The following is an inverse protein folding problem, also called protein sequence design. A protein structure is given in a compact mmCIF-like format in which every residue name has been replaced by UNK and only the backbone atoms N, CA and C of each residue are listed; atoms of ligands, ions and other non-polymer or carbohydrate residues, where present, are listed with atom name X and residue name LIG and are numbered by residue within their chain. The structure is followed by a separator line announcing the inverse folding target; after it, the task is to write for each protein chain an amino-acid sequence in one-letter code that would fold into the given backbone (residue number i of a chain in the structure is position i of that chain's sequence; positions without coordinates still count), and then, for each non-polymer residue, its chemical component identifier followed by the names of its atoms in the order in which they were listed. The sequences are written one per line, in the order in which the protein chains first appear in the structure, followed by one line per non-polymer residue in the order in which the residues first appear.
data_IF_623588410508
#
_entry.id   IF_623588410508
#
_cell.length_a   1.000
_cell.length_b   1.000
_cell.length_c   1.000
_cell.angle_alpha   90.00
_cell.angle_beta   90.00
_cell.angle_gamma   90.00
#
_symmetry.space_group_name_H-M   'P 1'
#
loop_
_entity.id
_entity.type
_entity.pdbx_description
1 polymer ?
#
# COMPACT_ATOMS: atom_id res chain seq x y z
N UNK A 1 22.90 16.83 14.62
CA UNK A 1 23.33 15.63 15.42
C UNK A 1 23.45 14.99 14.56
N UNK A 2 25.01 14.56 14.47
CA UNK A 2 25.97 13.82 13.74
C UNK A 2 25.17 12.26 14.07
N UNK A 3 24.62 10.96 13.50
CA UNK A 3 24.47 10.12 14.35
C UNK A 3 25.53 9.24 14.13
N UNK A 4 25.98 8.27 15.21
CA UNK A 4 27.48 7.80 15.19
C UNK A 4 27.69 6.65 14.52
N UNK A 5 26.54 6.43 13.91
CA UNK A 5 27.02 5.19 12.91
C UNK A 5 26.45 5.11 11.35
N UNK A 6 27.79 5.03 10.01
CA UNK A 6 27.57 5.34 9.24
C UNK A 6 27.15 4.40 8.33
N UNK A 7 25.88 4.07 7.78
CA UNK A 7 24.81 2.86 6.73
C UNK A 7 25.59 2.81 6.30
N UNK A 8 26.22 1.42 6.08
CA UNK A 8 26.49 0.68 4.71
C UNK A 8 25.41 -0.39 4.42
N UNK A 9 24.74 -0.11 3.34
CA UNK A 9 23.79 -1.41 2.82
C UNK A 9 24.81 -2.72 2.57
N UNK A 10 23.54 -3.80 2.63
CA UNK A 10 24.23 -5.15 2.38
C UNK A 10 24.74 -4.90 0.67
N UNK A 11 26.01 -5.20 0.60
CA UNK A 11 26.27 -5.38 -0.72
C UNK A 11 25.51 -6.40 -1.83
N UNK A 12 24.84 -7.59 -1.00
CA UNK A 12 24.66 -8.63 -1.40
C UNK A 12 22.70 -8.24 -1.89
N UNK A 13 22.49 -6.93 -1.71
CA UNK A 13 20.93 -6.99 -1.36
C UNK A 13 20.04 -7.18 -2.86
N UNK A 14 20.77 -7.21 -4.11
CA UNK A 14 20.18 -7.68 -5.37
C UNK A 14 20.73 -9.47 -5.84
N UNK A 15 20.93 -9.61 -4.68
CA UNK A 15 21.54 -11.32 -5.31
C UNK A 15 20.40 -12.24 -5.54
N UNK A 16 18.93 -11.96 -6.06
CA UNK A 16 18.07 -12.74 -6.30
C UNK A 16 17.27 -13.12 -5.37
N UNK A 17 17.29 -12.68 -4.22
CA UNK A 17 16.80 -13.48 -3.11
C UNK A 17 15.50 -12.20 -3.28
N UNK A 18 15.17 -11.01 -3.39
CA UNK A 18 14.09 -10.31 -3.99
C UNK A 18 13.90 -10.28 -5.30
N UNK A 19 12.74 -11.08 -5.74
CA UNK A 19 12.26 -11.11 -7.07
C UNK A 19 11.80 -9.71 -7.46
N UNK A 20 12.02 -9.05 -8.73
CA UNK A 20 11.17 -8.14 -9.40
C UNK A 20 10.30 -8.10 -10.31
N UNK A 21 8.77 -7.57 -9.66
CA UNK A 21 8.12 -7.61 -10.86
C UNK A 21 7.77 -6.61 -12.21
N UNK A 22 7.30 -6.61 -13.05
CA UNK A 22 6.91 -5.14 -13.51
C UNK A 22 5.76 -4.69 -13.37
N UNK A 23 5.41 -3.41 -13.27
CA UNK A 23 4.53 -2.71 -12.72
C UNK A 23 4.03 -2.39 -14.00
N UNK A 24 2.93 -3.28 -14.06
CA UNK A 24 1.85 -2.92 -15.30
C UNK A 24 2.64 -3.11 -17.22
N UNK A 25 2.03 -2.14 -18.05
CA UNK A 25 3.43 -2.02 -18.99
C UNK A 25 4.51 -0.63 -18.80
N UNK A 26 4.13 -0.42 -17.85
CA UNK A 26 5.89 0.45 -17.60
C UNK A 26 6.90 0.37 -17.70
N UNK A 27 7.85 0.72 -17.49
CA UNK A 27 9.50 1.09 -17.12
C UNK A 27 9.73 0.51 -15.62
N UNK A 28 9.08 0.66 -14.96
CA UNK A 28 9.32 0.57 -13.69
C UNK A 28 8.93 -1.13 -13.12
N UNK A 29 9.65 -1.71 -12.25
CA UNK A 29 9.87 -2.56 -11.79
C UNK A 29 9.98 -2.81 -10.31
N UNK A 30 8.56 -3.10 -9.43
CA UNK A 30 8.85 -3.10 -7.76
C UNK A 30 9.18 -4.43 -7.20
N UNK A 31 10.04 -4.46 -5.96
CA UNK A 31 10.41 -5.49 -5.54
C UNK A 31 8.69 -6.49 -5.38
N UNK A 32 8.87 -7.37 -5.33
CA UNK A 32 7.47 -8.39 -4.89
C UNK A 32 7.13 -8.22 -3.43
N UNK A 33 7.49 -7.57 -2.51
CA UNK A 33 7.39 -7.42 -1.05
C UNK A 33 8.22 -5.37 -0.87
N UNK A 34 6.44 -4.86 -0.84
CA UNK A 34 7.43 -3.44 -0.33
C UNK A 34 6.75 -3.13 0.79
N UNK A 35 7.26 -2.20 1.61
CA UNK A 35 7.35 -1.98 2.95
C UNK A 35 6.44 -0.42 3.10
N UNK A 36 5.08 -0.99 3.58
CA UNK A 36 4.54 0.41 4.31
C UNK A 36 4.71 0.73 5.78
N UNK A 37 4.79 2.09 5.72
CA UNK A 37 5.23 3.01 6.56
C UNK A 37 3.71 3.50 7.48
N UNK A 38 2.79 3.13 7.45
CA UNK A 38 1.41 3.57 7.76
C UNK A 38 1.49 3.62 9.66
N UNK A 39 1.44 2.33 10.19
CA UNK A 39 1.76 1.93 11.72
C UNK A 39 3.99 1.78 11.94
N UNK A 40 4.32 2.18 13.05
CA UNK A 40 5.20 1.61 13.78
C UNK A 40 6.47 2.73 13.19
N UNK A 41 6.35 3.75 12.42
CA UNK A 41 6.78 4.79 12.30
C UNK A 41 6.59 6.31 12.68
N UNK A 42 5.75 6.23 13.22
CA UNK A 42 4.84 7.58 13.38
C UNK A 42 5.87 8.50 14.58
N UNK A 43 5.40 9.38 15.05
CA UNK A 43 6.10 10.66 16.43
C UNK A 43 5.99 9.58 17.49
N UNK A 44 4.85 8.92 17.81
CA UNK A 44 4.52 8.08 18.60
C UNK A 44 5.33 7.14 19.09
N UNK A 45 6.11 6.75 17.96
CA UNK A 45 6.67 5.63 17.99
C UNK A 45 8.45 5.33 18.05
N UNK A 46 9.43 4.50 18.47
CA UNK A 46 10.19 4.44 18.67
C UNK A 46 11.35 4.37 17.46
N UNK A 47 11.99 6.02 17.21
CA UNK A 47 12.04 6.29 16.10
C UNK A 47 13.78 5.31 15.46
N UNK A 48 14.10 4.98 16.59
CA UNK A 48 15.47 3.65 16.31
C UNK A 48 15.02 2.17 15.57
N UNK A 49 13.92 1.86 16.04
CA UNK A 49 13.23 0.74 15.81
C UNK A 49 12.53 1.04 14.37
N UNK A 50 12.01 2.14 14.08
CA UNK A 50 11.42 2.46 12.66
C UNK A 50 13.03 2.19 11.61
N UNK A 51 13.66 3.47 12.18
CA UNK A 51 15.40 2.65 11.23
C UNK A 51 15.79 1.80 10.89
N UNK A 52 15.72 0.57 12.31
CA UNK A 52 16.48 -0.43 11.61
C UNK A 52 15.65 -1.51 10.95
N UNK A 53 14.51 -1.22 10.76
CA UNK A 53 13.46 -1.64 10.10
C UNK A 53 13.44 -1.55 8.75
N UNK A 54 13.79 0.21 8.19
CA UNK A 54 14.07 0.73 6.81
C UNK A 54 15.43 -0.23 6.54
N UNK A 55 16.32 0.07 7.24
CA UNK A 55 18.10 -0.62 6.93
C UNK A 55 17.66 -1.78 6.46
N UNK A 56 17.18 -2.36 7.24
CA UNK A 56 17.47 -4.16 7.65
C UNK A 56 16.04 -4.57 5.63
N UNK A 57 15.11 -4.00 5.58
CA UNK A 57 14.73 -4.24 4.51
C UNK A 57 15.24 -3.34 3.15
N UNK A 58 15.72 -2.69 3.13
CA UNK A 58 16.75 -2.16 2.13
C UNK A 58 17.76 -3.13 2.06
N UNK A 59 18.98 -3.47 2.69
CA UNK A 59 19.94 -4.64 3.11
C UNK A 59 18.97 -5.82 2.31
N UNK A 60 17.77 -6.24 2.59
CA UNK A 60 17.19 -7.51 2.05
C UNK A 60 16.48 -7.47 0.42
N UNK A 61 16.93 -6.63 -0.03
CA UNK A 61 16.29 -5.59 -1.57
C UNK A 61 14.91 -4.93 -1.64
N UNK A 62 14.65 -4.56 -0.74
CA UNK A 62 13.18 -4.08 -0.47
C UNK A 62 13.34 -2.48 -0.74
N UNK A 63 13.20 -2.27 -1.97
CA UNK A 63 13.44 -0.82 -2.40
C UNK A 63 12.01 0.35 -2.73
N UNK A 64 10.75 0.04 -2.10
CA UNK A 64 10.04 0.27 -2.26
C UNK A 64 9.19 0.97 -0.80
N UNK A 65 9.50 1.73 -0.71
CA UNK A 65 8.68 2.19 0.71
C UNK A 65 7.39 3.25 0.61
N UNK A 66 6.75 2.79 1.03
CA UNK A 66 5.00 3.48 0.57
C UNK A 66 4.42 3.94 2.10
N UNK A 67 3.80 5.64 1.86
CA UNK A 67 3.77 6.80 2.80
C UNK A 67 2.39 6.92 2.55
N UNK A 68 1.60 7.86 3.48
CA UNK A 68 0.79 8.97 2.96
C UNK A 68 1.20 10.09 3.74
N UNK A 69 0.47 11.36 2.88
CA UNK A 69 0.77 12.77 4.22
C UNK A 69 0.33 12.67 5.89
N UNK A 70 -1.37 11.58 5.76
CA UNK A 70 -1.76 11.48 7.28
C UNK A 70 -1.20 9.96 7.97
N UNK A 71 -0.26 9.50 7.41
CA UNK A 71 0.41 8.35 8.21
C UNK A 71 1.18 9.32 9.37
N UNK A 72 0.53 8.33 10.56
CA UNK A 72 1.65 8.79 11.73
C UNK A 72 0.48 7.78 13.04
N UNK A 73 0.53 8.30 14.58
CA UNK A 73 0.02 9.72 14.84
C UNK A 73 1.94 10.30 14.76
N UNK A 74 1.75 11.86 15.03
CA UNK A 74 0.74 13.16 14.59
C UNK A 74 1.14 12.89 13.19
N UNK A 75 -0.31 13.11 12.16
CA UNK A 75 -0.45 13.17 10.96
C UNK A 75 1.20 13.80 10.06
N UNK A 76 1.63 12.77 9.29
CA UNK A 76 2.71 13.52 8.51
C UNK A 76 3.98 13.40 9.42
N UNK A 77 4.31 12.52 10.57
CA UNK A 77 5.28 12.45 11.16
C UNK A 77 6.12 10.81 10.44
N UNK A 78 5.79 9.72 10.17
CA UNK A 78 6.02 8.93 9.08
C UNK A 78 6.81 9.65 8.02
N UNK A 79 5.89 10.39 7.18
CA UNK A 79 7.32 11.11 6.37
C UNK A 79 7.99 11.85 6.83
N UNK A 80 8.06 12.43 8.11
CA UNK A 80 9.21 13.14 9.08
C UNK A 80 10.05 12.34 9.24
N UNK A 81 9.81 11.14 9.79
CA UNK A 81 10.77 10.41 10.12
C UNK A 81 11.54 9.64 9.37
N UNK A 82 10.82 8.89 8.38
CA UNK A 82 11.53 8.34 6.73
C UNK A 82 12.39 9.18 6.29
N UNK A 83 11.86 10.63 5.96
CA UNK A 83 12.88 11.76 5.87
C UNK A 83 14.35 11.99 6.33
N UNK A 84 14.15 11.82 7.81
CA UNK A 84 15.12 11.87 8.51
C UNK A 84 16.23 10.37 8.24
N UNK A 85 15.86 9.56 7.82
CA UNK A 85 16.78 8.28 8.15
C UNK A 85 16.84 8.57 6.56
N UNK A 86 16.21 8.91 5.37
CA UNK A 86 16.38 9.18 4.11
C UNK A 86 17.83 10.06 4.25
N UNK A 87 17.78 10.88 4.72
CA UNK A 87 18.80 12.09 4.95
C UNK A 87 20.08 11.45 5.86
N UNK A 88 20.22 10.80 6.36
CA UNK A 88 21.20 9.78 7.62
C UNK A 88 21.43 8.46 6.74
N UNK A 89 20.87 8.03 6.36
CA UNK A 89 21.14 6.60 5.45
C UNK A 89 21.49 6.23 4.01
N UNK A 90 20.23 6.83 3.71
CA UNK A 90 19.70 6.77 2.30
C UNK A 90 20.54 7.81 1.10
N UNK A 91 20.54 8.81 1.29
CA UNK A 91 21.16 9.60 0.51
C UNK A 91 21.63 9.65 -0.56
N UNK A 92 22.45 8.44 -0.65
CA UNK A 92 23.71 8.11 -1.38
C UNK A 92 22.78 7.15 -2.80
N UNK A 93 21.36 6.55 -2.14
CA UNK A 93 20.96 5.26 -2.28
C UNK A 93 19.90 5.85 -2.91
N UNK A 94 19.43 7.34 -3.09
CA UNK A 94 18.59 7.75 -3.34
C UNK A 94 17.38 7.22 -4.73
N UNK A 95 18.28 7.39 -5.75
CA UNK A 95 18.17 6.39 -7.07
C UNK A 95 18.14 5.31 -7.07
N UNK A 96 18.15 4.12 -6.26
CA UNK A 96 17.75 2.66 -5.59
C UNK A 96 17.04 2.44 -5.52
N UNK A 97 15.62 3.62 -4.92
CA UNK A 97 14.58 3.54 -3.92
C UNK A 97 13.44 3.78 -4.88
N UNK A 98 11.89 3.36 -4.65
CA UNK A 98 11.25 3.76 -5.25
C UNK A 98 10.65 4.53 -3.77
N UNK A 99 10.01 5.72 -4.09
CA UNK A 99 9.46 6.61 -3.03
C UNK A 99 7.91 6.78 -3.09
N UNK A 100 7.29 6.24 -2.16
CA UNK A 100 5.40 6.47 -3.01
C UNK A 100 4.96 7.79 -1.49
N UNK A 101 3.97 8.26 -1.88
CA UNK A 101 2.72 9.05 -0.71
C UNK A 101 1.42 9.13 -1.38
N UNK A 102 0.69 9.24 -0.81
CA UNK A 102 -0.55 9.35 -1.22
C UNK A 102 -1.35 10.68 0.36
N UNK A 103 -2.51 10.86 -0.35
CA UNK A 103 -3.09 12.26 -0.10
C UNK A 103 -5.03 11.87 -0.79
N UNK A 104 -5.52 12.11 0.51
CA UNK A 104 -7.22 11.93 0.37
C UNK A 104 -8.00 11.91 1.95
N UNK A 105 -7.34 11.89 2.86
CA UNK A 105 -7.96 11.82 3.65
C UNK A 105 -7.95 12.62 4.38
N UNK A 106 -8.67 13.58 5.91
CA UNK A 106 -8.20 14.62 6.41
C UNK A 106 -6.67 14.84 6.73
N UNK A 107 -6.24 16.06 6.78
CA UNK A 107 -4.78 16.23 7.21
C UNK A 107 -4.12 17.98 8.11
N UNK A 108 -5.57 18.84 8.19
CA UNK A 108 -5.60 19.77 8.61
C UNK A 108 -7.07 20.81 8.67
N UNK A 109 -6.98 21.03 9.94
CA UNK A 109 -8.83 22.01 10.07
C UNK A 109 -8.69 22.57 9.01
N UNK A 110 -10.36 22.73 8.92
CA UNK A 110 -11.16 23.60 8.02
C UNK A 110 -11.22 23.41 6.47
N UNK A 111 -12.03 23.99 5.89
CA UNK A 111 -12.84 23.06 4.65
C UNK A 111 -12.22 23.13 3.37
N UNK A 112 -10.22 22.84 3.38
CA UNK A 112 -9.13 22.99 2.21
C UNK A 112 -8.36 21.58 2.72
N UNK A 113 -9.07 21.07 3.97
CA UNK A 113 -7.89 19.95 4.45
C UNK A 113 -8.69 18.91 5.29
N UNK A 114 -9.80 18.85 4.88
CA UNK A 114 -10.92 17.62 4.53
C UNK A 114 -10.67 16.94 4.03
N UNK A 115 -10.91 15.25 4.42
CA UNK A 115 -11.04 14.34 3.02
C UNK A 115 -11.26 15.21 1.87
N UNK A 116 -10.57 14.55 0.62
CA UNK A 116 -10.86 15.61 -0.20
C UNK A 116 -9.66 14.81 -1.79
N UNK A 117 -9.95 14.65 -2.75
CA UNK A 117 -9.39 14.43 -4.00
C UNK A 117 -9.25 16.60 -4.77
N UNK A 118 -9.80 17.41 -4.20
CA UNK A 118 -10.05 18.54 -4.80
C UNK A 118 -8.39 19.08 -5.38
N UNK A 119 -8.13 19.41 -6.31
CA UNK A 119 -7.05 19.84 -6.60
C UNK A 119 -6.23 20.87 -5.88
N UNK A 120 -6.79 21.58 -5.48
CA UNK A 120 -6.20 22.75 -4.03
C UNK A 120 -5.39 21.49 -3.33
N UNK A 121 -6.47 20.71 -2.47
CA UNK A 121 -5.85 19.43 -1.16
C UNK A 121 -4.68 18.66 -1.73
N UNK A 122 -4.99 18.05 -3.14
CA UNK A 122 -3.98 17.00 -3.87
C UNK A 122 -2.71 17.76 -3.82
N UNK A 123 -2.36 19.39 -4.84
CA UNK A 123 -1.05 19.83 -4.87
C UNK A 123 -0.77 20.32 -3.58
N UNK A 124 -1.30 21.02 -2.51
CA UNK A 124 -0.78 21.34 -1.13
C UNK A 124 -0.35 20.19 -0.11
N UNK A 125 -0.98 18.84 -0.36
CA UNK A 125 -0.68 17.79 0.44
C UNK A 125 0.48 17.27 -0.64
N UNK A 126 0.84 17.40 -1.53
CA UNK A 126 2.22 16.33 -1.74
C UNK A 126 3.33 17.62 -1.67
N UNK A 127 3.54 19.05 -1.58
CA UNK A 127 4.40 19.81 -1.08
C UNK A 127 4.66 19.85 0.05
N UNK A 128 3.45 19.60 0.64
CA UNK A 128 3.77 19.42 2.47
C UNK A 128 4.26 18.25 2.62
N UNK A 129 4.55 16.81 1.84
CA UNK A 129 4.88 15.62 2.07
C UNK A 129 6.42 15.67 1.75
N UNK A 130 6.80 16.31 0.37
CA UNK A 130 8.14 16.86 0.05
C UNK A 130 9.03 17.52 0.53
N UNK A 131 8.32 18.04 1.58
CA UNK A 131 8.77 19.35 2.50
C UNK A 131 9.54 18.38 3.94
N UNK A 132 8.60 17.68 4.29
CA UNK A 132 8.38 16.44 5.68
C UNK A 132 9.60 15.19 5.15
N UNK A 133 9.69 15.22 4.14
CA UNK A 133 10.94 13.59 3.92
C UNK A 133 11.68 14.41 3.06
N UNK A 134 11.98 15.86 2.88
CA UNK A 134 13.26 16.99 2.38
C UNK A 134 13.48 16.02 0.90
N UNK A 135 12.37 16.14 0.04
CA UNK A 135 12.84 15.63 -1.34
C UNK A 135 12.27 16.88 -2.39
N UNK A 136 12.97 16.32 -3.30
CA UNK A 136 12.18 17.58 -4.75
C UNK A 136 11.35 16.71 -5.15
N UNK A 137 11.46 15.18 -5.14
CA UNK A 137 10.09 14.37 -6.36
C UNK A 137 9.60 13.20 -4.92
N UNK A 138 8.58 12.84 -5.94
CA UNK A 138 8.11 11.48 -5.20
C UNK A 138 8.58 10.37 -6.83
N UNK A 139 8.48 9.14 -6.47
CA UNK A 139 8.42 7.98 -7.26
C UNK A 139 7.04 7.89 -8.15
N UNK A 140 5.96 7.84 -6.83
CA UNK A 140 5.06 7.61 -7.27
C UNK A 140 3.89 8.49 -5.97
N UNK A 141 2.50 8.98 -6.66
CA UNK A 141 2.00 9.96 -6.18
C UNK A 141 0.69 9.58 -6.32
N UNK A 142 0.02 9.10 -5.14
CA UNK A 142 -1.56 8.85 -4.99
C UNK A 142 -2.84 9.29 -4.72
N UNK A 143 -3.99 9.66 -5.28
CA UNK A 143 -5.51 9.31 -4.99
C UNK A 143 -5.49 8.35 -4.11
N UNK A 144 -5.33 8.82 -2.72
CA UNK A 144 -5.45 7.97 -1.79
C UNK A 144 -6.66 7.29 -1.31
N UNK A 145 -8.11 7.71 -2.22
CA UNK A 145 -9.37 7.15 -1.98
C UNK A 145 -10.20 8.05 -2.85
N UNK A 146 -11.12 7.43 -3.69
CA UNK A 146 -11.94 8.07 -4.24
C UNK A 146 -12.87 9.53 -3.29
N UNK A 147 -12.84 10.64 -3.61
CA UNK A 147 -13.44 11.75 -3.09
C UNK A 147 -14.94 12.25 -4.00
N UNK A 148 -16.15 11.21 -3.01
CA UNK A 148 -17.43 11.58 -3.60
C UNK A 148 -18.07 12.99 -3.53
N UNK A 149 -17.06 13.93 -3.54
CA UNK A 149 -17.62 15.71 -3.52
C UNK A 149 -16.70 15.96 -4.81
N UNK A 150 -15.83 15.31 -5.23
CA UNK A 150 -15.45 16.14 -6.10
C UNK A 150 -14.98 15.79 -7.38
N UNK A 151 -15.54 16.19 -8.55
CA UNK A 151 -15.38 15.96 -10.22
C UNK A 151 -14.37 14.62 -9.96
N UNK A 152 -14.06 13.96 -10.74
CA UNK A 152 -12.95 12.88 -11.20
C UNK A 152 -11.89 13.58 -11.82
N UNK A 153 -12.24 14.26 -12.75
CA UNK A 153 -11.54 15.12 -13.62
C UNK A 153 -10.58 16.05 -13.10
N UNK A 154 -11.16 16.52 -12.13
CA UNK A 154 -10.42 17.93 -11.17
C UNK A 154 -9.11 17.04 -9.97
N UNK A 155 -9.51 15.59 -9.59
CA UNK A 155 -8.79 14.76 -9.14
C UNK A 155 -7.84 14.61 -10.12
N UNK A 156 -7.95 13.81 -11.30
CA UNK A 156 -7.03 13.29 -12.22
C UNK A 156 -6.37 14.48 -12.84
N UNK A 157 -6.59 15.51 -13.32
CA UNK A 157 -6.21 16.84 -13.56
C UNK A 157 -5.10 17.21 -12.37
N UNK A 158 -5.15 17.46 -11.48
CA UNK A 158 -4.45 17.01 -10.11
C UNK A 158 -3.38 16.45 -10.16
N UNK A 159 -3.72 15.33 -9.85
CA UNK A 159 -1.96 14.09 -10.40
C UNK A 159 -1.56 14.56 -11.43
N UNK A 160 -2.27 14.45 -12.79
CA UNK A 160 -1.33 14.97 -13.94
C UNK A 160 -0.50 16.09 -14.13
N UNK A 161 -1.00 16.91 -12.90
CA UNK A 161 -0.19 18.40 -12.86
C UNK A 161 1.03 18.29 -11.78
N UNK A 162 0.82 17.30 -10.90
CA UNK A 162 1.97 17.11 -10.55
C UNK A 162 2.88 16.46 -11.13
N UNK A 163 2.63 15.18 -11.84
CA UNK A 163 3.42 14.60 -12.80
C UNK A 163 4.12 15.54 -13.81
N UNK A 164 3.31 16.62 -14.22
CA UNK A 164 4.17 17.35 -15.27
C UNK A 164 5.35 19.11 -14.49
N UNK A 165 4.76 19.09 -13.82
CA UNK A 165 5.94 19.67 -12.87
C UNK A 165 7.21 18.95 -12.38
N UNK A 166 7.34 17.40 -12.49
CA UNK A 166 8.36 16.13 -12.13
C UNK A 166 8.25 16.33 -10.09
N UNK A 167 7.04 16.81 -9.69
CA UNK A 167 7.04 16.31 -8.41
C UNK A 167 6.56 14.76 -7.96
N UNK A 168 6.18 14.05 -9.11
CA UNK A 168 5.63 12.68 -9.42
C UNK A 168 5.94 12.17 -10.64
N UNK A 169 6.66 11.10 -10.10
CA UNK A 169 7.63 10.75 -11.66
C UNK A 169 6.67 9.90 -11.93
N UNK A 170 5.28 8.82 -11.25
CA UNK A 170 4.23 8.63 -11.36
C UNK A 170 3.37 8.72 -10.62
N UNK A 171 2.12 8.44 -11.47
CA UNK A 171 0.64 8.43 -10.53
C UNK A 171 -0.05 7.17 -10.49
N UNK A 172 -0.67 7.53 -9.44
CA UNK A 172 -1.48 6.03 -8.63
C UNK A 172 -2.64 6.47 -7.97
N UNK A 173 -3.88 5.32 -8.31
CA UNK A 173 -4.85 5.47 -7.42
C UNK A 173 -4.91 4.10 -6.17
N UNK A 174 -5.89 4.29 -5.74
CA UNK A 174 -6.04 3.48 -4.18
C UNK A 174 -7.51 3.53 -3.75
N UNK A 175 -8.21 2.13 -4.11
CA UNK A 175 -9.43 1.80 -3.69
C UNK A 175 -10.29 2.75 -4.29
N UNK A 176 -10.51 2.32 -5.38
CA UNK A 176 -11.54 2.87 -6.61
C UNK A 176 -12.24 1.54 -7.06
N UNK A 177 -13.32 1.27 -7.70
CA UNK A 177 -14.14 0.75 -8.26
C UNK A 177 -13.41 0.33 -9.45
N UNK A 178 -13.21 -0.96 -10.23
CA UNK A 178 -13.07 -1.28 -11.33
C UNK A 178 -13.70 -0.05 -12.10
N UNK A 179 -14.84 0.11 -12.53
CA UNK A 179 -15.32 1.28 -13.25
C UNK A 179 -14.51 2.96 -13.35
N UNK A 180 -14.49 2.98 -12.44
CA UNK A 180 -13.40 4.67 -11.62
C UNK A 180 -12.37 4.55 -11.85
N UNK A 181 -11.81 3.30 -11.73
CA UNK A 181 -9.79 2.94 -12.50
C UNK A 181 -10.31 3.31 -14.02
N UNK A 182 -10.99 2.50 -14.88
CA UNK A 182 -11.08 2.54 -16.17
C UNK A 182 -11.29 4.30 -16.51
N UNK A 183 -12.25 5.16 -15.64
CA UNK A 183 -12.45 6.20 -16.29
C UNK A 183 -11.05 7.07 -15.65
N UNK A 184 -10.73 6.92 -14.66
CA UNK A 184 -9.21 7.91 -14.22
C UNK A 184 -8.31 7.26 -15.24
N UNK A 185 -8.03 5.97 -15.60
CA UNK A 185 -7.01 5.63 -16.93
C UNK A 185 -7.07 6.60 -17.69
N UNK A 186 -8.38 6.19 -18.69
CA UNK A 186 -8.88 7.16 -19.72
C UNK A 186 -8.75 8.58 -19.46
N UNK A 187 -8.88 9.44 -18.70
CA UNK A 187 -8.69 10.54 -18.20
C UNK A 187 -7.17 11.10 -18.06
N UNK A 188 -6.35 10.49 -17.34
CA UNK A 188 -4.87 10.53 -17.19
C UNK A 188 -4.17 10.00 -19.01
N UNK A 189 -4.90 9.20 -19.63
CA UNK A 189 -4.86 8.62 -20.72
C UNK A 189 -4.97 10.65 -21.73
N UNK A 190 -5.44 10.82 -21.30
CA UNK A 190 -6.06 12.03 -22.16
C UNK A 190 -5.43 13.15 -22.25
N UNK A 191 -4.73 13.19 -20.90
CA UNK A 191 -3.89 14.38 -20.78
C UNK A 191 -2.28 13.93 -20.97
N UNK A 192 -2.06 12.74 -21.25
CA UNK A 192 -0.67 12.23 -21.76
C UNK A 192 -0.02 11.27 -20.73
N UNK A 193 -0.72 11.46 -19.41
CA UNK A 193 -0.06 10.97 -18.37
C UNK A 193 -0.39 9.35 -18.15
N UNK A 194 0.16 8.41 -18.00
CA UNK A 194 -0.02 6.82 -17.76
C UNK A 194 -0.40 6.73 -16.02
N UNK A 195 -1.49 5.93 -16.01
CA UNK A 195 -1.87 5.76 -14.79
C UNK A 195 -1.04 4.63 -14.29
N UNK A 196 -0.08 4.65 -13.53
CA UNK A 196 1.09 3.29 -13.36
C UNK A 196 0.32 2.29 -12.34
N UNK A 197 -0.54 2.66 -11.16
CA UNK A 197 -0.64 1.64 -10.47
C UNK A 197 -1.51 1.56 -9.71
N UNK A 198 -2.51 0.63 -9.43
CA UNK A 198 -3.56 1.00 -8.52
C UNK A 198 -3.23 0.21 -7.19
N UNK A 199 -3.67 0.93 -6.34
CA UNK A 199 -3.21 0.25 -4.56
C UNK A 199 -4.83 -0.60 -3.86
N UNK A 200 -5.24 -2.15 -4.24
CA UNK A 200 -6.33 -1.79 -3.38
C UNK A 200 -5.93 -3.28 -2.00
N UNK A 201 -7.05 -3.50 -0.75
CA UNK A 201 -6.81 -3.88 -0.07
C UNK A 201 -6.84 -5.06 -0.56
N UNK A 202 -6.25 -6.46 -0.51
CA UNK A 202 -6.49 -7.30 -0.82
C UNK A 202 -5.57 -8.59 -0.02
N UNK A 203 -6.22 -9.97 0.52
CA UNK A 203 -5.68 -10.69 1.14
C UNK A 203 -7.01 -12.22 1.10
N UNK A 204 -6.38 -13.35 1.95
CA UNK A 204 -7.20 -14.30 1.92
C UNK A 204 -8.70 -14.31 2.45
N UNK A 205 -8.75 -12.95 3.65
CA UNK A 205 -10.17 -12.87 3.78
C UNK A 205 -10.85 -11.69 3.29
N UNK A 206 -10.29 -11.47 2.12
CA UNK A 206 -10.83 -9.76 1.67
C UNK A 206 -10.62 -10.23 -0.06
N UNK A 207 -11.04 -10.44 -0.93
CA UNK A 207 -10.87 -11.37 -2.11
C UNK A 207 -11.84 -10.32 -3.29
N UNK A 208 -12.28 -9.05 -3.69
CA UNK A 208 -13.29 -8.11 -4.00
C UNK A 208 -12.44 -8.33 -4.98
N UNK A 209 -11.19 -7.69 -5.13
CA UNK A 209 -10.50 -7.18 -6.51
C UNK A 209 -10.42 -8.48 -7.70
N UNK A 210 -10.80 -9.96 -6.82
CA UNK A 210 -10.58 -11.01 -7.71
C UNK A 210 -11.77 -11.25 -8.95
N UNK A 211 -13.29 -10.66 -8.59
CA UNK A 211 -14.39 -10.25 -9.75
C UNK A 211 -13.99 -9.72 -10.71
N UNK A 212 -13.43 -9.19 -10.77
CA UNK A 212 -13.37 -7.74 -11.70
C UNK A 212 -12.00 -7.10 -12.13
N UNK A 213 -11.87 -6.41 -10.63
CA UNK A 213 -10.41 -5.43 -10.49
C UNK A 213 -9.21 -5.34 -11.52
N UNK A 214 -8.85 -7.27 -10.91
CA UNK A 214 -7.58 -7.64 -11.58
C UNK A 214 -7.40 -7.52 -12.91
N UNK A 215 -8.78 -7.96 -13.82
CA UNK A 215 -8.73 -8.11 -15.11
C UNK A 215 -8.84 -7.00 -15.47
N UNK A 216 -9.81 -5.64 -14.84
CA UNK A 216 -9.19 -4.55 -15.22
C UNK A 216 -7.82 -4.08 -15.87
N UNK A 217 -7.68 -3.79 -14.38
CA UNK A 217 -5.68 -3.33 -14.31
C UNK A 217 -4.93 -4.28 -15.33
N UNK A 218 -5.07 -5.29 -16.11
CA UNK A 218 -3.92 -5.94 -16.69
C UNK A 218 -4.61 -5.55 -18.14
N UNK A 219 -6.23 -5.57 -18.60
CA UNK A 219 -6.74 -4.69 -19.88
C UNK A 219 -5.64 -3.71 -20.22
N UNK A 220 -5.94 -2.47 -18.87
CA UNK A 220 -5.09 -1.25 -18.88
C UNK A 220 -3.69 -1.03 -19.22
N UNK A 221 -3.05 -2.43 -18.11
CA UNK A 221 -1.49 -2.36 -18.40
C UNK A 221 -1.00 -1.34 -17.07
N UNK A 222 -1.95 -1.88 -16.29
CA UNK A 222 -1.93 -0.93 -15.00
C UNK A 222 -0.98 -1.59 -13.38
N UNK A 223 -0.26 -1.68 -13.06
CA UNK A 223 0.30 -2.10 -12.27
C UNK A 223 -0.75 -2.38 -10.89
N UNK A 224 -0.36 -3.82 -9.80
CA UNK A 224 -1.19 -3.98 -9.00
C UNK A 224 -0.32 -3.91 -7.47
N UNK A 225 -0.46 -2.91 -6.42
CA UNK A 225 0.23 -3.41 -5.26
C UNK A 225 -0.93 -3.49 -4.34
N UNK A 226 -1.02 -5.23 -3.48
CA UNK A 226 -1.86 -5.36 -2.50
C UNK A 226 -1.48 -4.80 -1.26
N UNK A 227 -2.23 -3.75 -0.32
CA UNK A 227 -1.72 -3.43 0.81
C UNK A 227 -3.13 -4.31 1.60
N UNK A 228 -3.05 -4.65 3.09
CA UNK A 228 -3.32 -5.34 4.17
C UNK A 228 -3.61 -7.12 3.67
N UNK A 229 -2.41 -7.55 3.12
CA UNK A 229 -2.34 -9.21 3.03
C UNK A 229 -2.28 -9.93 3.84
N UNK A 230 -2.03 -9.55 5.41
CA UNK A 230 -2.16 -10.07 6.64
C UNK A 230 -3.59 -9.79 7.42
N UNK A 231 -4.69 -9.04 6.83
CA UNK A 231 -5.58 -9.05 7.11
C UNK A 231 -5.93 -7.94 8.51
N UNK A 232 -4.73 -6.84 8.38
CA UNK A 232 -4.15 -6.13 9.69
C UNK A 232 -4.08 -6.94 10.54
N UNK A 233 -3.33 -8.16 10.66
CA UNK A 233 -2.24 -9.09 11.60
C UNK A 233 -3.58 -10.16 11.48
N UNK A 234 -4.49 -10.91 11.08
CA UNK A 234 -5.71 -11.59 11.42
C UNK A 234 -5.10 -13.05 11.53
N UNK A 235 -4.15 -12.86 9.67
CA UNK A 235 -3.28 -13.58 9.51
C UNK A 235 -1.97 -13.81 9.77
N UNK A 236 -1.89 -14.07 11.04
CA UNK A 236 -1.00 -14.01 11.84
C UNK A 236 -1.05 -15.35 12.93
N UNK A 237 -0.23 -15.79 13.80
CA UNK A 237 -0.74 -16.78 14.68
C UNK A 237 -0.93 -16.03 16.24
N UNK A 238 -0.88 -14.92 15.83
CA UNK A 238 -1.72 -13.72 17.33
C UNK A 238 -2.84 -14.08 17.86
N UNK A 239 -4.09 -14.35 17.14
CA UNK A 239 -4.90 -14.77 17.05
C UNK A 239 -5.51 -16.13 17.25
N UNK A 240 -4.31 -17.01 17.01
CA UNK A 240 -4.55 -18.78 16.86
C UNK A 240 -5.08 -18.91 18.50
N UNK A 241 -4.92 -18.30 19.52
CA UNK A 241 -4.72 -18.72 21.12
C UNK A 241 -5.72 -17.88 21.49
N UNK A 242 -7.00 -17.02 20.72
CA UNK A 242 -7.36 -15.77 21.70
C UNK A 242 -6.94 -14.79 20.93
N UNK A 243 -7.77 -13.54 21.85
CA UNK A 243 -7.41 -12.11 21.51
C UNK A 243 -6.30 -11.51 22.57
N UNK A 244 -5.28 -11.28 22.76
CA UNK A 244 -4.51 -11.07 23.46
C UNK A 244 -4.51 -9.11 23.85
N UNK A 245 -4.34 -9.08 25.27
CA UNK A 245 -4.76 -7.87 26.02
C UNK A 245 -4.24 -6.46 25.28
N UNK A 246 -3.24 -6.99 24.24
CA UNK A 246 -2.10 -5.92 23.79
C UNK A 246 -2.71 -6.14 22.34
N UNK A 247 -3.68 -6.30 21.92
CA UNK A 247 -3.57 -6.71 20.41
C UNK A 247 -4.56 -5.36 19.73
N UNK A 248 -4.79 -5.25 18.31
CA UNK A 248 -4.95 -3.53 18.01
C UNK A 248 -6.79 -3.91 18.04
N UNK A 249 -7.11 -5.07 18.50
CA UNK A 249 -8.30 -5.12 18.38
C UNK A 249 -8.94 -4.49 19.87
N UNK A 250 -8.08 -4.62 20.92
CA UNK A 250 -8.41 -3.66 22.15
C UNK A 250 -8.23 -2.89 22.31
N UNK A 251 -7.74 -2.33 21.30
CA UNK A 251 -7.72 -0.40 21.44
C UNK A 251 -8.27 0.22 20.55
N UNK A 252 -8.68 1.34 20.60
CA UNK A 252 -8.99 2.28 19.02
C UNK A 252 -8.04 2.39 18.28
N UNK A 253 -8.40 1.36 17.21
CA UNK A 253 -8.24 1.26 15.61
C UNK A 253 -8.49 0.87 14.54
N UNK A 254 -7.76 0.24 13.61
CA UNK A 254 -8.04 -0.27 12.01
C UNK A 254 -8.80 -1.93 12.44
N UNK A 255 -8.50 -2.44 13.18
CA UNK A 255 -9.12 -3.89 13.59
C UNK A 255 -10.31 -3.86 14.55
N UNK A 256 -11.25 -3.99 14.18
CA UNK A 256 -12.72 -3.93 14.73
C UNK A 256 -12.87 -4.96 15.73
N UNK A 257 -12.98 -5.35 16.77
CA UNK A 257 -13.28 -6.64 17.51
C UNK A 257 -14.51 -7.77 16.57
N UNK A 258 -14.97 -7.09 15.72
CA UNK A 258 -16.27 -7.91 15.21
C UNK A 258 -16.16 -8.61 14.29
N UNK A 259 -14.60 -8.36 13.88
CA UNK A 259 -14.19 -9.27 12.42
C UNK A 259 -13.61 -10.15 13.14
N UNK A 260 -12.67 -10.29 14.53
CA UNK A 260 -12.90 -11.91 15.05
C UNK A 260 -13.70 -12.81 15.97
N UNK A 261 -14.82 -13.10 14.73
CA UNK A 261 -16.04 -13.46 14.58
C UNK A 261 -15.40 -15.56 15.11
N UNK A 262 -16.70 -16.22 15.64
CA UNK A 262 -15.45 -17.70 15.80
C UNK A 262 -15.62 -17.73 14.11
N UNK A 263 -16.38 -17.81 13.60
CA UNK A 263 -16.19 -17.92 12.09
C UNK A 263 -14.89 -17.99 11.35
N UNK A 264 -14.48 -16.32 11.25
CA UNK A 264 -13.26 -15.90 11.10
C UNK A 264 -11.86 -16.76 12.28
N UNK A 265 -12.15 -16.80 13.22
CA UNK A 265 -10.89 -17.51 13.81
C UNK A 265 -11.39 -18.96 13.24
N UNK A 266 -12.48 -19.51 13.12
CA UNK A 266 -12.07 -20.98 12.87
C UNK A 266 -11.47 -21.54 10.92
N UNK A 267 -11.41 -20.09 10.40
CA UNK A 267 -10.92 -20.26 9.26
C UNK A 267 -9.40 -19.47 9.19
N UNK A 268 -9.40 -18.98 10.34
CA UNK A 268 -7.44 -18.72 10.48
C UNK A 268 -6.71 -19.84 10.53
N UNK A 269 -7.91 -20.82 11.96
CA UNK A 269 -6.90 -22.02 12.52
C UNK A 269 -6.75 -23.10 11.09
N UNK A 270 -7.71 -22.93 10.05
CA UNK A 270 -7.72 -23.66 8.95
C UNK A 270 -6.44 -23.55 7.90
N UNK A 271 -6.42 -22.21 7.60
CA UNK A 271 -5.28 -21.92 6.64
C UNK A 271 -4.16 -21.98 7.80
N UNK A 272 -3.76 -21.92 9.05
CA UNK A 272 -2.79 -21.93 9.55
C UNK A 272 -2.16 -23.70 9.49
N UNK A 273 -3.59 -24.45 9.80
CA UNK A 273 -3.08 -25.58 9.60
C UNK A 273 -2.14 -26.43 7.77
N UNK A 274 -2.67 -25.72 6.81
CA UNK A 274 -2.25 -25.75 6.00
C UNK A 274 -0.73 -25.03 5.81
N UNK A 275 -0.30 -23.85 5.88
CA UNK A 275 0.81 -23.47 6.63
C UNK A 275 1.52 -23.79 6.95
N UNK A 276 1.30 -24.55 7.92
CA UNK A 276 1.98 -25.54 8.42
C UNK A 276 2.55 -26.57 8.36
N UNK A 277 1.65 -27.20 6.94
CA UNK A 277 1.58 -28.51 6.17
C UNK A 277 3.03 -28.27 5.10
N UNK A 278 2.81 -26.86 4.49
CA UNK A 278 3.88 -26.16 3.87
C UNK A 278 4.96 -25.99 4.49
N UNK A 279 5.20 -25.81 5.30
CA UNK A 279 6.73 -25.37 6.49
C UNK A 279 6.58 -24.11 6.53
N UNK A 280 5.43 -23.22 6.33
CA UNK A 280 5.56 -21.92 6.33
C UNK A 280 5.10 -21.38 7.80
N UNK A 281 4.95 -20.06 8.14
CA UNK A 281 4.29 -19.48 9.07
C UNK A 281 2.36 -18.81 8.23
N UNK A 282 1.37 -18.88 9.07
CA UNK A 282 0.38 -18.22 8.25
C UNK A 282 0.34 -17.18 7.89
N UNK A 283 1.56 -16.05 7.87
CA UNK A 283 1.67 -14.81 8.18
C UNK A 283 2.39 -15.03 6.50
N UNK A 284 3.96 -16.00 6.32
CA UNK A 284 4.53 -16.58 4.96
C UNK A 284 3.40 -17.23 3.86
N UNK A 285 2.26 -17.89 4.23
CA UNK A 285 1.61 -18.33 3.13
C UNK A 285 0.57 -17.30 2.79
N UNK A 286 -0.06 -16.22 3.99
CA UNK A 286 -0.76 -15.38 3.50
C UNK A 286 -0.31 -14.02 2.59
N UNK A 287 0.99 -14.15 2.39
CA UNK A 287 1.45 -13.06 1.49
C UNK A 287 2.03 -14.05 0.00
N UNK A 288 2.79 -15.26 0.28
CA UNK A 288 2.70 -15.86 -0.83
C UNK A 288 1.73 -16.02 -1.83
N UNK A 289 0.26 -16.34 -0.82
CA UNK A 289 -0.87 -16.45 -1.61
C UNK A 289 -1.08 -15.16 -2.45
N UNK A 290 -1.31 -13.82 -1.66
CA UNK A 290 -1.01 -12.41 -2.64
C UNK A 290 -0.35 -12.56 -3.83
N UNK A 291 0.81 -13.04 -4.12
CA UNK A 291 1.33 -13.08 -4.52
C UNK A 291 1.61 -14.36 -5.69
N UNK A 292 0.59 -14.75 -5.78
CA UNK A 292 0.72 -16.32 -6.32
C UNK A 292 0.11 -16.48 -7.73
N UNK A 293 -0.72 -14.84 -7.59
CA UNK A 293 -1.11 -14.11 -8.92
C UNK A 293 -0.43 -13.46 -9.63
N UNK A 294 -0.18 -13.33 -11.41
CA UNK A 294 0.74 -12.91 -11.58
C UNK A 294 0.68 -11.17 -12.05
N UNK A 295 -0.70 -11.01 -11.61
CA UNK A 295 -1.23 -9.45 -11.89
C UNK A 295 -1.02 -8.71 -10.96
N UNK A 296 -0.82 -9.06 -9.45
CA UNK A 296 0.15 -8.54 -8.50
C UNK A 296 1.16 -8.20 -8.54
N UNK A 297 1.84 -7.01 -8.59
CA UNK A 297 2.97 -6.64 -8.67
C UNK A 297 3.89 -6.84 -7.70
N UNK A 298 3.40 -6.42 -6.29
CA UNK A 298 3.63 -6.21 -5.27
C UNK A 298 2.46 -6.61 -3.99
N UNK A 299 3.29 -7.12 -3.18
CA UNK A 299 2.17 -6.92 -1.81
C UNK A 299 2.90 -6.02 -0.85
N UNK A 300 1.96 -5.51 -0.03
CA UNK A 300 2.91 -4.14 0.67
C UNK A 300 2.44 -4.84 1.99
N UNK A 301 3.31 -4.83 2.70
CA UNK A 301 3.27 -5.30 4.42
C UNK A 301 3.90 -4.05 5.26
N UNK A 302 3.24 -4.20 6.31
CA UNK A 302 3.93 -3.61 7.56
C UNK A 302 5.09 -4.71 8.23
N UNK A 303 5.66 -3.82 9.58
CA UNK A 303 6.80 -4.16 10.14
C UNK A 303 6.67 -3.63 11.73
N UNK A 304 6.55 -3.88 12.58
CA UNK A 304 6.52 -3.63 13.74
C UNK A 304 8.81 -3.90 14.63
N UNK A 305 9.08 -4.80 13.88
CA UNK A 305 10.82 -5.46 14.57
C UNK A 305 11.43 -5.93 13.28
N UNK A 306 12.28 -5.78 13.28
CA UNK A 306 13.62 -6.49 12.06
C UNK A 306 13.00 -7.86 12.22
N UNK A 307 12.12 -8.80 13.20
CA UNK A 307 12.58 -10.00 13.15
C UNK A 307 10.89 -10.18 12.40
N UNK A 308 10.37 -9.32 12.77
CA UNK A 308 8.82 -9.16 11.49
C UNK A 308 8.50 -9.01 10.30
N UNK A 309 9.80 -8.03 10.01
CA UNK A 309 10.19 -8.36 8.81
C UNK A 309 10.72 -9.42 8.08
N UNK A 310 11.85 -9.86 8.45
CA UNK A 310 12.76 -10.95 8.24
C UNK A 310 11.43 -12.14 8.06
N UNK A 311 10.17 -12.52 8.93
CA UNK A 311 9.58 -13.35 8.91
C UNK A 311 8.56 -13.44 7.73
N UNK A 312 8.14 -12.41 7.11
CA UNK A 312 7.57 -11.52 6.04
C UNK A 312 7.99 -12.07 5.20
N UNK A 313 9.17 -11.42 5.24
CA UNK A 313 10.30 -11.94 3.32
C UNK A 313 10.43 -13.19 3.37
N UNK A 314 10.22 -14.11 4.26
CA UNK A 314 10.35 -15.87 4.18
C UNK A 314 9.62 -16.24 3.29
N UNK A 315 8.20 -15.62 3.01
CA UNK A 315 7.25 -15.65 1.88
C UNK A 315 7.59 -16.03 0.68
N UNK A 316 8.73 -15.20 0.29
CA UNK A 316 9.96 -15.36 -0.81
C UNK A 316 9.98 -17.13 -1.24
N UNK A 317 10.49 -17.38 -0.31
CA UNK A 317 11.21 -19.16 -0.47
C UNK A 317 10.11 -19.70 -0.55
N UNK A 318 8.48 -19.72 -0.61
CA UNK A 318 7.24 -20.90 -1.07
C UNK A 318 6.44 -19.98 -1.84
N UNK A 319 6.41 -18.83 -2.70
CA UNK A 319 5.69 -18.70 -3.80
C UNK A 319 4.91 -19.69 -4.82
N UNK A 320 5.30 -20.89 -4.24
CA UNK A 320 4.47 -21.39 -5.38
C UNK A 320 3.13 -22.85 -4.57
N UNK A 321 2.04 -22.47 -5.65
CA UNK A 321 0.96 -23.40 -4.84
C UNK A 321 0.97 -24.24 -5.85
N UNK A 322 0.14 -26.06 -5.11
CA UNK A 322 -0.47 -26.89 -6.15
C UNK A 322 -1.91 -26.57 -5.97
N UNK A 323 -2.34 -27.10 -7.54
CA UNK A 323 -3.99 -27.18 -7.60
C UNK A 323 -4.70 -27.32 -6.20
N UNK A 324 -4.62 -28.28 -5.53
CA UNK A 324 -5.09 -29.61 -4.46
C UNK A 324 -4.55 -28.28 -2.96
N UNK A 325 -3.56 -27.68 -2.93
CA UNK A 325 -3.73 -26.36 -1.71
C UNK A 325 -4.43 -25.46 -2.16
N UNK A 326 -4.47 -24.91 -3.47
CA UNK A 326 -4.89 -23.69 -3.79
C UNK A 326 -6.68 -24.07 -3.51
N UNK A 327 -7.36 -25.02 -3.99
CA UNK A 327 -8.60 -25.56 -3.65
C UNK A 327 -8.77 -26.18 -1.94
N UNK A 328 -8.07 -26.41 -1.78
CA UNK A 328 -7.97 -26.19 0.25
C UNK A 328 -8.08 -24.95 0.93
N UNK A 329 -7.23 -23.94 0.68
CA UNK A 329 -7.04 -23.00 0.80
C UNK A 329 -8.55 -21.89 0.55
N UNK A 330 -8.79 -22.37 -0.45
CA UNK A 330 -10.01 -21.82 -0.62
C UNK A 330 -11.50 -21.72 0.16
N UNK A 331 -11.28 -23.59 0.65
CA UNK A 331 -12.53 -23.96 1.54
C UNK A 331 -12.37 -22.60 3.12
N UNK A 332 -11.57 -21.85 2.98
CA UNK A 332 -11.47 -21.28 4.26
C UNK A 332 -11.15 -20.06 3.96
N UNK A 333 -10.63 -19.34 2.22
CA UNK A 333 -10.32 -18.59 2.26
C UNK A 333 -11.65 -17.36 1.27
N UNK A 334 -12.90 -17.10 2.76
CA UNK A 334 -13.80 -16.66 1.89
C UNK A 334 -14.19 -15.03 2.60
N UNK A 335 -14.45 -14.41 1.64
CA UNK A 335 -15.00 -13.13 2.15
C UNK A 335 -15.62 -12.73 3.76
N UNK A 336 -14.96 -12.05 4.44
CA UNK A 336 -14.60 -12.19 6.03
C UNK A 336 -15.62 -11.08 6.66
N UNK A 337 -16.01 -9.96 5.37
CA UNK A 337 -16.80 -8.76 5.94
C UNK A 337 -15.46 -7.68 6.29
N UNK A 338 -13.97 -8.07 5.72
CA UNK A 338 -13.14 -7.46 6.22
C UNK A 338 -12.57 -6.30 5.36
N UNK A 339 -13.20 -5.79 4.64
CA UNK A 339 -13.01 -4.54 3.65
C UNK A 339 -13.54 -3.75 4.46
N UNK A 340 -12.62 -2.84 4.60
CA UNK A 340 -12.48 -1.41 5.46
C UNK A 340 -13.26 -0.35 4.98
N UNK A 341 -12.50 -0.42 3.48
CA UNK A 341 -12.05 0.64 2.33
C UNK A 341 -13.25 0.14 1.30
N UNK A 342 -14.25 -0.81 1.75
CA UNK A 342 -15.24 -1.21 0.82
C UNK A 342 -16.35 0.06 0.88
N UNK A 343 -16.14 1.16 1.49
CA UNK A 343 -17.29 2.26 0.95
C UNK A 343 -16.76 3.37 0.15
N UNK A 344 -15.32 3.10 -0.05
CA UNK A 344 -14.34 4.09 -1.63
C UNK A 344 -14.69 3.02 -2.87
N UNK A 345 -14.26 1.55 -2.38
CA UNK A 345 -14.27 0.36 -3.75
C UNK A 345 -15.40 0.18 -4.03
N UNK A 346 -16.28 0.61 -3.96
CA UNK A 346 -18.02 0.77 -3.91
C UNK A 346 -18.39 1.49 -5.12
N UNK A 347 -17.99 3.14 -5.00
CA UNK A 347 -18.50 4.17 -5.60
C UNK A 347 -18.66 4.29 -7.20
N UNK A 348 -19.44 4.46 -7.86
CA UNK A 348 -19.63 4.19 -9.19
C UNK A 348 -19.21 5.67 -9.76
N UNK A 349 -19.50 6.12 -10.75
CA UNK A 349 -19.33 7.36 -11.69
C UNK A 349 -20.86 7.88 -10.91
N UNK A 350 -22.12 7.33 -10.78
CA UNK A 350 -23.56 8.04 -10.30
C UNK A 350 -23.17 8.35 -8.87
N UNK A 351 -22.48 8.21 -8.56
CA UNK A 351 -22.04 8.84 -6.72
C UNK A 351 -21.31 9.97 -6.63
N UNK A 352 -20.83 10.11 -8.04
CA UNK A 352 -19.48 11.46 -7.91
C UNK A 352 -20.15 12.87 -8.67
N UNK A 353 -19.76 13.91 -8.37
CA UNK A 353 -20.40 15.10 -9.14
C UNK A 353 -20.03 15.39 -10.32
N UNK A 354 -20.72 15.36 -11.29
CA UNK A 354 -20.70 15.14 -12.78
C UNK A 354 -19.00 16.59 -13.12
N UNK A 355 -19.12 16.28 -14.12
CA UNK A 355 -18.07 17.68 -14.65
C UNK A 355 -18.54 18.89 -14.87
N UNK A 356 -18.20 19.78 -14.46
CA UNK A 356 -18.63 20.96 -14.96
C UNK A 356 -18.52 21.40 -16.16
N UNK A 357 -19.15 21.02 -17.17
CA UNK A 357 -19.16 21.03 -18.90
C UNK A 357 -18.60 22.78 -18.45
N UNK A 358 -17.34 23.05 -18.80
CA UNK A 358 -16.56 24.28 -19.07
C UNK A 358 -17.18 24.28 -20.54
N UNK A 359 -17.78 25.60 -20.60
CA UNK A 359 -18.04 26.20 -22.11
C UNK A 359 -16.58 26.01 -22.65
N UNK A 360 -16.47 25.02 -23.18
CA UNK A 360 -15.48 25.16 -24.93
C UNK A 360 -16.35 25.68 -25.52
N UNK A 361 -16.84 27.13 -25.53
CA UNK A 361 -17.25 27.64 -26.66
C UNK A 361 -16.37 29.24 -27.09
N UNK A 362 -16.05 29.20 -27.96
CA UNK A 362 -16.03 30.29 -29.06
C UNK A 362 -14.23 30.65 -28.45
#
# INVERSE_FOLDING_TARGET
MSFPDSYSPDPARYDGRMPYRRCGRSGLDLPAISLGLWQNFGGADVFETGRAILRRAFDRGVTHFDLANNYGPPYGSAEANFGRVLAADFKAHRDELVVSTKAGWDMWPGPYGDVGGSRKYLIASCDQSLQRMGLDYVDIFYSHRVDPRTPLDETMGALAHLHRQGKALYVGISSYSPELTRQAEAMLRAEGVPLLIHQPSYSLLNRWIERELLGTLDELGVGCIAFSPLAQGMLTAKYLGGIPADARAGKEGSLRREFLSDANLARIRGLDAIARRRGQSLAQMAIAWVLRDPRVTSALIGARSVAQLDDSLGALEGLAFADEELREIDAFAQEGDLDLWEGSAKLGSADLPQPRLGARGV
#
